data_IF_842068611243
#
_entry.id   IF_842068611243
#
_cell.length_a   1.000
_cell.length_b   1.000
_cell.length_c   1.000
_cell.angle_alpha   90.00
_cell.angle_beta   90.00
_cell.angle_gamma   90.00
#
_symmetry.space_group_name_H-M   'P 1'
#
loop_
_entity.id
_entity.type
_entity.pdbx_description
1 polymer ?
#
# COMPACT_ATOMS: atom_id res chain seq x y z
N UNK A 1 2.37 -0.16 -9.37
CA UNK A 1 1.94 -1.56 -9.59
C UNK A 1 1.91 -2.42 -10.46
N UNK A 2 1.07 -2.03 -11.54
CA UNK A 2 1.21 -3.28 -12.95
C UNK A 2 3.02 -3.18 -13.56
N UNK A 3 3.29 -2.22 -13.42
CA UNK A 3 4.90 -2.76 -13.88
C UNK A 3 5.74 -4.07 -13.05
N UNK A 4 5.38 -3.76 -11.68
CA UNK A 4 5.94 -4.59 -10.83
C UNK A 4 5.34 -5.85 -11.10
N UNK A 5 3.97 -6.44 -10.93
CA UNK A 5 3.42 -7.15 -11.04
C UNK A 5 3.69 -8.17 -12.66
N UNK A 6 3.91 -7.15 -13.69
CA UNK A 6 4.22 -7.96 -14.96
C UNK A 6 5.66 -8.55 -14.84
N UNK A 7 7.10 -7.93 -13.91
CA UNK A 7 7.31 -8.59 -13.55
C UNK A 7 8.07 -9.50 -12.81
N UNK A 8 6.96 -9.99 -12.58
CA UNK A 8 6.67 -11.32 -11.34
C UNK A 8 6.00 -12.07 -12.43
N UNK A 9 5.60 -12.16 -13.28
CA UNK A 9 4.70 -13.13 -14.32
C UNK A 9 4.90 -13.04 -15.65
N UNK A 10 6.48 -12.77 -16.20
CA UNK A 10 6.74 -12.35 -17.64
C UNK A 10 6.00 -12.67 -18.55
N UNK A 11 5.67 -14.11 -18.49
CA UNK A 11 4.48 -14.90 -19.39
C UNK A 11 3.38 -14.12 -19.70
N UNK A 12 2.76 -13.34 -19.19
CA UNK A 12 1.47 -12.44 -19.20
C UNK A 12 1.37 -11.65 -19.92
N UNK A 13 0.19 -11.54 -21.07
CA UNK A 13 0.17 -9.71 -21.43
C UNK A 13 -0.82 -9.11 -20.60
N UNK A 14 0.17 -7.69 -20.46
CA UNK A 14 -0.81 -6.91 -19.17
C UNK A 14 -1.09 -5.61 -19.97
N UNK A 15 -2.22 -5.31 -20.11
CA UNK A 15 -3.01 -4.00 -20.04
C UNK A 15 -2.87 -3.13 -18.94
N UNK A 16 -1.77 -2.55 -19.00
CA UNK A 16 -1.27 -1.52 -17.66
C UNK A 16 -2.05 -0.04 -18.13
N UNK A 17 -3.14 0.27 -17.04
CA UNK A 17 -3.26 1.44 -16.92
C UNK A 17 -2.26 2.28 -16.52
N UNK A 18 -2.17 4.27 -17.33
CA UNK A 18 -1.30 4.77 -16.61
C UNK A 18 -1.39 5.75 -15.34
N UNK A 19 -2.26 4.74 -14.45
CA UNK A 19 -2.37 5.48 -12.92
C UNK A 19 -1.37 5.34 -12.37
N UNK A 20 -1.02 6.16 -11.22
CA UNK A 20 -0.19 5.99 -9.71
C UNK A 20 -0.85 6.27 -8.89
N UNK A 21 -0.14 5.88 -7.36
CA UNK A 21 -0.75 6.44 -6.46
C UNK A 21 0.54 7.78 -5.97
N UNK A 22 -0.29 9.02 -5.67
CA UNK A 22 0.61 10.06 -5.90
C UNK A 22 1.80 9.62 -4.41
N UNK A 23 1.28 9.09 -3.37
CA UNK A 23 1.87 9.03 -2.23
C UNK A 23 2.85 8.12 -2.23
N UNK A 24 2.76 6.85 -3.13
CA UNK A 24 3.92 6.15 -3.57
C UNK A 24 5.25 6.50 -4.48
N UNK A 25 4.56 7.03 -5.12
CA UNK A 25 5.59 8.07 -5.83
C UNK A 25 6.26 9.17 -5.71
N UNK A 26 6.12 9.58 -4.43
CA UNK A 26 6.99 10.90 -3.89
C UNK A 26 8.02 10.18 -2.86
N UNK A 27 7.89 9.02 -2.89
CA UNK A 27 8.80 8.07 -2.11
C UNK A 27 10.28 8.29 -2.61
N UNK A 28 11.45 8.96 -2.01
CA UNK A 28 12.51 9.50 -2.61
C UNK A 28 13.81 8.15 -2.30
N UNK A 29 14.47 7.68 -3.40
CA UNK A 29 15.11 6.11 -3.01
C UNK A 29 16.56 7.43 -2.00
N UNK A 30 16.80 8.40 -2.63
CA UNK A 30 17.96 8.82 -1.54
C UNK A 30 17.70 9.20 -0.30
N UNK A 31 16.28 9.25 0.39
CA UNK A 31 15.80 9.49 1.86
C UNK A 31 16.10 8.26 2.30
N UNK A 32 15.29 7.41 1.20
CA UNK A 32 15.86 5.58 1.98
C UNK A 32 16.94 4.97 2.18
N UNK A 33 17.96 4.95 1.23
CA UNK A 33 19.34 5.27 1.56
C UNK A 33 20.00 6.31 2.83
N UNK A 34 19.52 6.75 3.02
CA UNK A 34 19.87 7.77 4.49
C UNK A 34 19.15 7.34 5.59
N UNK A 35 18.08 6.87 5.48
CA UNK A 35 17.32 6.23 6.63
C UNK A 35 17.98 4.59 6.96
N UNK A 36 18.28 4.11 6.00
CA UNK A 36 19.09 2.77 5.68
C UNK A 36 20.37 2.75 6.44
N UNK A 37 21.14 3.90 5.94
CA UNK A 37 22.28 4.06 6.44
C UNK A 37 22.42 4.33 7.85
N UNK A 38 21.24 5.18 8.66
CA UNK A 38 20.96 4.96 10.11
C UNK A 38 20.69 4.22 10.37
N UNK A 39 19.73 3.19 10.41
CA UNK A 39 19.10 1.93 10.50
C UNK A 39 19.53 0.45 10.03
N UNK A 40 20.96 0.64 10.16
CA UNK A 40 21.69 -0.85 8.94
C UNK A 40 21.13 -1.91 9.57
N UNK A 41 20.51 -2.38 9.97
CA UNK A 41 19.75 -3.63 10.80
C UNK A 41 18.13 -3.49 10.17
N UNK A 42 17.88 -2.74 9.66
CA UNK A 42 16.26 -2.36 9.90
C UNK A 42 16.08 -2.85 8.31
N UNK A 43 15.09 -4.16 7.93
CA UNK A 43 14.78 -4.39 6.74
C UNK A 43 13.65 -3.41 6.06
N UNK A 44 13.87 -3.42 4.70
CA UNK A 44 13.06 -1.74 3.85
C UNK A 44 12.09 -2.72 3.53
N UNK A 45 10.82 -2.77 3.47
CA UNK A 45 9.48 -3.30 3.13
C UNK A 45 8.85 -2.17 2.32
N UNK A 46 8.80 -2.30 1.20
CA UNK A 46 7.67 -1.02 0.10
C UNK A 46 6.96 -1.62 -0.19
N UNK A 47 5.74 -0.55 -0.57
CA UNK A 47 4.66 -0.77 -1.42
C UNK A 47 5.08 -1.24 -3.10
N UNK A 48 4.58 -2.14 -3.73
CA UNK A 48 4.62 -2.37 -5.18
C UNK A 48 4.08 -1.10 -6.02
N UNK A 49 3.39 -0.15 -5.47
CA UNK A 49 3.04 0.91 -6.44
C UNK A 49 4.24 2.09 -6.11
N UNK A 50 5.34 1.95 -5.16
CA UNK A 50 6.50 2.75 -5.14
C UNK A 50 7.49 2.90 -6.90
N UNK A 51 7.79 3.47 -7.01
CA UNK A 51 9.10 3.65 -8.30
C UNK A 51 10.35 2.29 -8.06
N UNK A 52 10.48 2.21 -9.73
CA UNK A 52 11.90 0.92 -9.66
C UNK A 52 12.26 0.96 -8.76
N UNK A 53 13.14 2.60 -8.64
CA UNK A 53 14.71 2.83 -8.16
C UNK A 53 14.50 2.26 -6.78
N UNK A 54 13.01 2.63 -5.56
CA UNK A 54 12.52 2.47 -4.45
C UNK A 54 12.34 1.31 -4.37
N UNK A 55 11.62 0.61 -5.26
CA UNK A 55 11.82 -1.05 -5.18
C UNK A 55 12.97 -1.95 -5.02
N UNK A 56 14.00 -1.18 -6.12
CA UNK A 56 15.15 -1.99 -5.74
C UNK A 56 16.19 -1.93 -5.10
N UNK A 57 15.84 -1.24 -3.52
CA UNK A 57 16.53 -0.99 -2.39
C UNK A 57 15.60 -1.95 -1.66
N UNK A 58 14.51 -2.40 -1.69
CA UNK A 58 13.50 -3.22 -0.86
C UNK A 58 13.81 -4.75 -0.80
N UNK A 59 13.91 -5.25 0.78
CA UNK A 59 14.29 -6.47 1.38
C UNK A 59 12.95 -7.26 0.71
N UNK A 60 11.78 -6.65 1.18
CA UNK A 60 10.37 -7.05 0.93
C UNK A 60 9.66 -5.94 0.11
N UNK A 61 8.97 -6.43 -0.60
CA UNK A 61 7.99 -6.01 -1.76
C UNK A 61 6.66 -6.41 -1.19
N UNK A 62 5.39 -6.14 -0.95
CA UNK A 62 3.79 -6.33 -0.69
C UNK A 62 3.48 -5.46 -0.40
N UNK A 63 1.36 -5.73 -0.57
CA UNK A 63 1.11 -5.09 -0.07
C UNK A 63 0.93 -4.44 1.38
N UNK A 64 -0.06 -3.73 1.74
CA UNK A 64 0.19 -2.94 3.26
C UNK A 64 0.06 -4.29 3.88
N UNK A 65 -1.10 -5.06 3.90
CA UNK A 65 -1.53 -6.29 4.85
C UNK A 65 -0.21 -7.45 4.37
N UNK A 66 0.47 -7.44 3.24
CA UNK A 66 1.52 -8.41 3.59
C UNK A 66 2.99 -7.82 3.89
N UNK A 67 3.21 -6.56 4.30
CA UNK A 67 4.18 -5.59 5.09
C UNK A 67 3.90 -6.03 6.19
N UNK A 68 2.23 -6.03 6.96
CA UNK A 68 2.18 -5.85 8.10
C UNK A 68 2.29 -7.64 8.49
N UNK A 69 2.03 -8.63 7.52
CA UNK A 69 1.98 -9.70 8.10
C UNK A 69 3.66 -10.54 7.98
N UNK A 70 4.62 -9.78 6.86
CA UNK A 70 5.98 -9.60 7.23
C UNK A 70 6.67 -9.26 8.24
N UNK A 71 6.33 -8.20 8.89
CA UNK A 71 6.98 -7.62 9.82
C UNK A 71 6.79 -8.41 10.94
N UNK A 72 5.23 -8.91 10.96
CA UNK A 72 4.86 -10.35 12.22
C UNK A 72 5.63 -11.24 12.42
N UNK A 73 5.91 -11.90 10.89
CA UNK A 73 6.55 -13.19 11.24
C UNK A 73 7.95 -13.31 10.98
N UNK A 74 8.76 -12.26 10.64
CA UNK A 74 10.05 -12.05 11.05
C UNK A 74 10.67 -11.73 12.18
N UNK A 75 11.72 -12.33 11.91
CA UNK A 75 12.70 -12.39 14.12
C UNK A 75 13.20 -11.00 13.87
N UNK A 76 13.80 -10.37 12.32
CA UNK A 76 14.36 -8.69 12.28
C UNK A 76 13.30 -7.89 13.82
N UNK A 77 14.08 -6.86 14.19
CA UNK A 77 13.87 -6.06 15.35
C UNK A 77 13.25 -4.70 14.86
N UNK A 78 13.54 -4.16 13.23
CA UNK A 78 13.84 -3.05 13.09
C UNK A 78 13.23 -2.95 11.79
N UNK A 79 12.51 -1.90 10.94
CA UNK A 79 12.17 -1.80 9.48
C UNK A 79 11.70 -0.91 9.37
N UNK A 80 11.76 -0.45 8.21
CA UNK A 80 11.93 0.63 7.46
C UNK A 80 10.47 0.36 6.16
N UNK A 81 9.53 1.53 6.33
CA UNK A 81 8.08 1.64 6.11
C UNK A 81 7.84 2.42 4.68
N UNK A 82 7.83 1.62 3.49
CA UNK A 82 7.88 2.20 2.25
C UNK A 82 5.89 2.24 1.65
N UNK A 83 5.03 2.38 2.78
CA UNK A 83 3.86 2.90 2.31
C UNK A 83 3.56 3.62 3.35
N UNK A 84 1.85 3.96 3.10
CA UNK A 84 1.17 4.88 3.51
C UNK A 84 1.16 4.92 5.23
N UNK A 85 1.77 5.94 5.97
CA UNK A 85 2.06 6.29 7.49
C UNK A 85 0.63 5.55 8.49
N UNK A 86 -0.53 5.37 8.16
CA UNK A 86 -1.77 4.94 9.05
C UNK A 86 -1.65 3.56 9.46
N UNK A 87 -0.27 2.83 8.44
CA UNK A 87 -0.35 1.07 8.27
C UNK A 87 0.52 0.83 10.26
N UNK A 88 1.54 2.35 10.22
CA UNK A 88 2.14 2.11 12.01
C UNK A 88 1.70 1.95 13.20
N UNK A 89 0.39 2.08 13.39
CA UNK A 89 -0.53 1.97 14.35
C UNK A 89 -0.82 0.14 14.29
N UNK A 90 -1.27 -0.36 13.08
CA UNK A 90 -1.52 -1.52 13.61
C UNK A 90 -0.14 -2.03 13.69
N UNK A 91 1.04 -1.87 12.86
CA UNK A 91 2.58 -2.47 12.96
C UNK A 91 2.94 -2.61 14.81
N UNK A 92 3.04 -1.09 15.21
CA UNK A 92 3.07 -1.19 16.44
C UNK A 92 2.30 -2.09 17.56
N UNK A 93 0.85 -1.93 17.32
CA UNK A 93 0.34 -2.61 18.41
C UNK A 93 -0.01 -4.30 18.05
N UNK A 94 1.07 -4.85 16.74
CA UNK A 94 1.12 -5.96 17.00
C UNK A 94 2.37 -6.67 17.09
N UNK A 95 3.09 -5.45 17.09
CA UNK A 95 4.48 -6.02 17.42
C UNK A 95 5.19 -4.85 18.15
N UNK A 96 4.91 -5.10 19.41
CA UNK A 96 5.26 -3.75 20.65
C UNK A 96 6.86 -4.04 20.93
N UNK A 97 7.67 -5.02 20.33
CA UNK A 97 9.35 -5.16 20.87
C UNK A 97 9.91 -5.34 19.37
N UNK A 98 9.57 -4.54 18.50
CA UNK A 98 9.71 -4.16 16.92
C UNK A 98 9.96 -2.73 16.99
N UNK A 99 10.60 -2.23 15.85
CA UNK A 99 10.82 -0.68 15.49
C UNK A 99 10.67 -0.27 14.15
N UNK A 100 9.82 0.70 14.22
CA UNK A 100 9.41 1.13 12.28
C UNK A 100 9.93 2.28 12.14
N UNK A 101 10.36 2.74 11.23
CA UNK A 101 10.88 3.86 10.71
C UNK A 101 10.48 4.38 9.17
N UNK A 102 9.89 5.46 8.86
CA UNK A 102 9.22 5.81 8.06
C UNK A 102 10.21 5.79 6.50
N UNK A 103 9.88 5.74 5.66
CA UNK A 103 10.66 5.72 4.41
C UNK A 103 10.28 7.18 3.88
N UNK A 104 9.65 8.23 4.13
CA UNK A 104 9.36 8.95 3.69
C UNK A 104 8.99 10.10 4.85
N UNK A 105 9.29 11.82 5.13
CA UNK A 105 9.63 12.84 5.80
C UNK A 105 7.68 12.98 6.00
N UNK A 106 6.87 12.70 5.29
CA UNK A 106 5.27 12.53 5.17
C UNK A 106 4.86 11.46 5.17
N UNK A 107 4.56 10.60 6.00
CA UNK A 107 3.97 9.33 4.58
C UNK A 107 2.39 9.43 5.18
N UNK A 108 1.81 10.50 5.30
CA UNK A 108 0.13 10.11 5.52
C UNK A 108 -0.39 10.55 4.16
N UNK A 109 -1.54 9.87 3.64
CA UNK A 109 -2.03 10.45 2.30
C UNK A 109 -3.00 11.41 2.86
N UNK A 110 -3.14 12.50 2.71
CA UNK A 110 -4.53 13.48 2.54
C UNK A 110 -6.02 13.31 2.19
N UNK A 111 -5.57 12.37 1.07
CA UNK A 111 -6.87 12.15 0.74
C UNK A 111 -7.78 10.85 1.27
N UNK A 112 -6.92 10.06 2.02
CA UNK A 112 -7.39 9.34 2.66
C UNK A 112 -7.90 9.55 3.94
N UNK A 113 -7.08 10.75 4.56
CA UNK A 113 -7.15 11.60 5.96
C UNK A 113 -8.42 12.35 5.73
N UNK A 114 -8.62 12.79 4.55
CA UNK A 114 -10.53 13.20 4.75
C UNK A 114 -11.41 12.55 5.94
N UNK A 115 -11.21 11.06 5.81
CA UNK A 115 -12.81 10.73 6.07
C UNK A 115 -11.99 10.40 7.27
N UNK A 116 -13.03 11.08 8.76
CA UNK A 116 -12.52 10.75 10.24
C UNK A 116 -13.80 9.83 10.94
N UNK A 117 -13.61 9.62 11.89
CA UNK A 117 -14.46 8.83 12.58
C UNK A 117 -15.80 9.71 12.83
N UNK A 118 -16.13 10.97 13.01
CA UNK A 118 -17.18 11.46 12.92
C UNK A 118 -17.97 11.13 11.45
N UNK A 119 -17.67 11.51 10.69
CA UNK A 119 -18.09 11.44 9.16
C UNK A 119 -18.40 10.39 8.84
N UNK A 120 -17.47 8.62 9.27
CA UNK A 120 -18.45 7.30 9.52
C UNK A 120 -19.48 7.46 10.31
N UNK A 121 -19.30 7.64 11.68
CA UNK A 121 -20.53 8.02 12.27
C UNK A 121 -21.37 8.51 12.09
N UNK A 122 -21.48 9.64 11.01
CA UNK A 122 -23.13 10.45 10.80
C UNK A 122 -23.17 9.80 9.37
N UNK A 123 -22.30 9.28 8.87
CA UNK A 123 -22.90 8.55 7.25
C UNK A 123 -23.75 7.15 7.55
N UNK A 124 -23.04 6.44 8.73
CA UNK A 124 -23.74 5.50 9.68
C UNK A 124 -25.37 5.69 9.76
N UNK A 125 -25.22 6.71 10.71
CA UNK A 125 -26.23 7.15 11.98
C UNK A 125 -27.53 7.50 10.68
N UNK A 126 -27.44 8.55 9.94
CA UNK A 126 -28.13 9.24 9.20
C UNK A 126 -27.65 8.47 7.58
N UNK A 127 -27.61 7.84 7.31
CA UNK A 127 -27.58 7.12 6.18
C UNK A 127 -27.65 8.00 4.80
N UNK A 128 -26.19 9.06 5.29
CA UNK A 128 -26.04 9.97 4.36
C UNK A 128 -24.87 9.72 3.38
N UNK A 129 -24.73 10.67 2.04
CA UNK A 129 -23.29 10.16 1.25
C UNK A 129 -23.69 8.82 0.32
N UNK A 130 -25.21 8.12 -0.16
CA UNK A 130 -25.30 7.04 -1.07
C UNK A 130 -25.00 8.07 -2.34
N UNK A 131 -24.09 6.58 -2.84
CA UNK A 131 -23.20 7.13 -3.93
C UNK A 131 -23.91 6.12 -4.84
N UNK A 132 -24.35 7.04 -6.30
CA UNK A 132 -25.49 6.20 -7.55
C UNK A 132 -24.42 5.93 -8.44
N UNK A 133 -24.69 4.78 -9.12
CA UNK A 133 -23.68 4.74 -10.27
C UNK A 133 -24.51 4.09 -11.46
N UNK A 134 -24.68 4.76 -12.87
CA UNK A 134 -25.35 4.87 -13.69
C UNK A 134 -25.23 3.56 -14.23
N UNK A 135 -26.69 2.33 -14.59
CA UNK A 135 -27.22 1.03 -14.65
C UNK A 135 -26.25 0.56 -15.38
N UNK A 136 -26.05 1.71 -16.74
CA UNK A 136 -25.03 0.63 -17.90
C UNK A 136 -23.88 0.81 -17.36
N UNK A 137 -23.35 1.41 -16.64
CA UNK A 137 -21.81 1.51 -16.29
C UNK A 137 -21.86 0.10 -15.78
N UNK A 138 -22.58 0.47 -14.47
CA UNK A 138 -22.82 -0.67 -13.29
C UNK A 138 -22.91 -2.08 -13.84
N UNK A 139 -23.73 -2.33 -14.74
CA UNK A 139 -23.89 -3.53 -15.48
C UNK A 139 -22.98 -4.39 -16.47
N UNK A 140 -21.44 -3.27 -16.72
CA UNK A 140 -20.38 -3.23 -17.34
C UNK A 140 -19.21 -3.85 -16.49
N UNK A 141 -19.42 -3.14 -14.96
CA UNK A 141 -18.58 -3.24 -14.40
C UNK A 141 -18.56 -4.48 -13.68
N UNK A 142 -19.91 -5.37 -13.24
CA UNK A 142 -20.35 -6.32 -12.44
C UNK A 142 -19.60 -7.65 -13.42
N UNK A 143 -20.18 -7.68 -14.85
CA UNK A 143 -19.67 -8.41 -15.39
C UNK A 143 -17.25 -8.52 -15.63
N UNK A 144 -17.11 -7.36 -15.57
CA UNK A 144 -15.80 -7.53 -15.21
C UNK A 144 -15.41 -8.20 -14.06
N UNK A 145 -15.90 -7.57 -12.94
CA UNK A 145 -15.83 -8.45 -11.43
C UNK A 145 -15.85 -9.46 -11.23
N UNK A 146 -17.30 -9.98 -11.84
CA UNK A 146 -17.48 -11.55 -11.90
C UNK A 146 -16.50 -12.46 -12.36
N UNK A 147 -15.95 -11.71 -14.00
CA UNK A 147 -14.57 -12.42 -14.75
C UNK A 147 -13.84 -12.64 -13.72
N UNK A 148 -13.07 -11.72 -13.08
CA UNK A 148 -12.11 -11.83 -12.04
C UNK A 148 -12.12 -13.13 -11.38
N UNK A 149 -12.71 -12.68 -10.55
CA UNK A 149 -13.13 -13.71 -9.55
C UNK A 149 -13.69 -15.29 -10.02
N UNK A 150 -13.97 -15.56 -11.31
CA UNK A 150 -14.22 -16.88 -11.71
C UNK A 150 -12.65 -17.22 -12.09
N UNK A 151 -11.68 -16.40 -12.27
CA UNK A 151 -10.27 -16.67 -12.56
C UNK A 151 -9.64 -16.58 -11.39
N UNK A 152 -10.00 -16.40 -10.48
CA UNK A 152 -9.25 -16.06 -8.89
C UNK A 152 -9.66 -17.87 -8.15
N UNK A 153 -10.27 -18.40 -8.65
CA UNK A 153 -10.37 -19.67 -8.20
C UNK A 153 -9.59 -20.60 -8.85
#
# INVERSE_FOLDING_TARGET
MGHYVSTQVPDKHFIVNQGFCPRHDTVDPDYVETVQAAHPKALFLAHPECRKEVLALADYVGSTSGIIDYAGASDAKEFIIGTEGGVFYELETRNPDKVFYPAMEDAYCINMKKVTLEKVRDCLRDETNEVFVDDHVAGKAVRALERMLELAK
#
